data_IF_504785574552
#
_entry.id   IF_504785574552
#
_cell.length_a   1.000
_cell.length_b   1.000
_cell.length_c   1.000
_cell.angle_alpha   90.00
_cell.angle_beta   90.00
_cell.angle_gamma   90.00
#
_symmetry.space_group_name_H-M   'P 1'
#
loop_
_entity.id
_entity.type
_entity.pdbx_description
1 polymer ?
#
# COMPACT_ATOMS: atom_id res chain seq x y z
N UNK A 1 -17.21 -20.47 -8.38
CA UNK A 1 -15.72 -20.06 -8.25
C UNK A 1 -15.29 -20.26 -6.52
N UNK A 2 -16.15 -19.27 -5.45
CA UNK A 2 -15.95 -18.77 -4.04
C UNK A 2 -15.95 -20.48 -3.32
N UNK A 3 -16.58 -21.33 -3.80
CA UNK A 3 -16.95 -22.44 -3.44
C UNK A 3 -16.01 -23.64 -3.98
N UNK A 4 -15.34 -23.55 -4.88
CA UNK A 4 -13.94 -24.42 -4.76
C UNK A 4 -12.85 -24.18 -4.45
N UNK A 5 -12.63 -22.72 -4.51
CA UNK A 5 -11.86 -21.98 -2.98
C UNK A 5 -12.17 -22.41 -1.79
N UNK A 6 -13.10 -22.19 -1.20
CA UNK A 6 -13.50 -22.72 0.01
C UNK A 6 -13.38 -24.52 0.56
N UNK A 7 -13.72 -25.33 -0.12
CA UNK A 7 -13.38 -26.64 -0.26
C UNK A 7 -11.88 -27.09 0.45
N UNK A 8 -10.62 -26.51 -0.13
CA UNK A 8 -9.20 -26.64 -0.10
C UNK A 8 -9.03 -26.63 1.77
N UNK A 9 -8.39 -27.50 1.88
CA UNK A 9 -8.06 -27.48 3.33
C UNK A 9 -6.67 -27.46 3.57
N UNK A 10 -6.18 -27.02 4.32
CA UNK A 10 -4.43 -27.02 4.73
C UNK A 10 -3.94 -27.68 5.87
N UNK A 11 -3.38 -28.88 5.96
CA UNK A 11 -2.59 -29.62 6.54
C UNK A 11 -1.90 -28.71 7.68
N UNK A 12 -1.30 -29.39 8.54
CA UNK A 12 -0.66 -28.90 9.50
C UNK A 12 0.97 -29.63 9.36
N UNK A 13 0.83 -31.03 8.69
CA UNK A 13 2.35 -31.26 8.48
C UNK A 13 3.09 -30.45 7.31
N UNK A 14 4.14 -30.32 7.49
CA UNK A 14 5.19 -29.75 6.56
C UNK A 14 4.94 -30.07 5.15
N UNK A 15 4.79 -31.34 4.84
CA UNK A 15 4.79 -31.69 3.38
C UNK A 15 3.97 -31.57 2.78
N UNK A 16 2.70 -32.11 3.32
CA UNK A 16 1.66 -31.89 3.24
C UNK A 16 0.84 -30.38 3.09
N UNK A 17 1.14 -29.95 3.94
CA UNK A 17 0.59 -28.15 3.67
C UNK A 17 1.09 -27.62 2.52
N UNK A 18 2.77 -27.19 2.09
CA UNK A 18 3.41 -27.43 1.31
C UNK A 18 2.69 -27.42 0.05
N UNK A 19 2.03 -28.93 -0.49
CA UNK A 19 1.50 -29.69 -1.64
C UNK A 19 0.07 -28.42 -1.54
N UNK A 20 -0.57 -28.64 -0.80
CA UNK A 20 -1.81 -28.16 -0.09
C UNK A 20 -1.84 -26.13 -0.80
N UNK A 21 -1.01 -25.88 -0.50
CA UNK A 21 -0.58 -24.44 -0.33
C UNK A 21 -0.44 -24.56 -2.76
N UNK A 22 1.09 -25.16 -2.80
CA UNK A 22 1.11 -25.36 -3.80
C UNK A 22 -0.40 -25.49 -5.24
N UNK A 23 -1.28 -26.38 -4.43
CA UNK A 23 -2.66 -26.97 -5.21
C UNK A 23 -3.50 -25.91 -5.38
N UNK A 24 -3.69 -25.02 -4.22
CA UNK A 24 -4.54 -24.08 -4.12
C UNK A 24 -4.24 -22.53 -4.88
N UNK A 25 -3.25 -22.43 -5.00
CA UNK A 25 -2.60 -21.45 -6.05
C UNK A 25 -2.22 -21.29 -6.85
N UNK A 26 -2.21 -22.84 -7.39
CA UNK A 26 -2.28 -23.63 -9.10
C UNK A 26 -3.60 -23.45 -9.33
N UNK A 27 -4.54 -23.57 -8.35
CA UNK A 27 -5.91 -23.64 -8.81
C UNK A 27 -6.97 -21.92 -8.69
N UNK A 28 -6.48 -20.96 -8.26
CA UNK A 28 -5.89 -19.87 -8.39
C UNK A 28 -6.08 -19.25 -8.96
N UNK A 29 -5.02 -18.97 -9.87
CA UNK A 29 -3.94 -18.87 -11.06
C UNK A 29 -5.17 -19.74 -12.46
N UNK A 30 -5.33 -20.77 -12.06
CA UNK A 30 -6.17 -21.36 -13.10
C UNK A 30 -7.45 -20.77 -13.50
N UNK A 31 -8.05 -20.40 -12.46
CA UNK A 31 -9.45 -19.86 -12.18
C UNK A 31 -9.17 -18.60 -12.34
N UNK A 32 -8.31 -17.63 -12.21
CA UNK A 32 -8.07 -16.45 -12.96
C UNK A 32 -8.31 -15.98 -14.42
N UNK A 33 -7.58 -17.07 -14.91
CA UNK A 33 -7.46 -16.95 -16.28
C UNK A 33 -8.79 -17.50 -17.05
N UNK A 34 -9.54 -18.13 -16.47
CA UNK A 34 -10.87 -18.80 -16.72
C UNK A 34 -11.81 -17.79 -16.75
N UNK A 35 -12.05 -16.75 -15.61
CA UNK A 35 -12.64 -15.91 -14.88
C UNK A 35 -12.40 -14.52 -14.86
N UNK A 36 -11.19 -13.82 -15.62
CA UNK A 36 -10.31 -12.65 -15.37
C UNK A 36 -11.00 -11.46 -15.04
N UNK A 37 -12.64 -11.56 -15.23
CA UNK A 37 -13.54 -10.02 -14.46
C UNK A 37 -13.66 -10.36 -13.15
N UNK A 38 -13.58 -11.33 -12.24
CA UNK A 38 -14.08 -12.07 -10.90
C UNK A 38 -12.71 -11.76 -10.01
N UNK A 39 -12.80 -11.33 -8.59
CA UNK A 39 -11.89 -11.41 -8.04
C UNK A 39 -11.39 -12.34 -7.28
N UNK A 40 -10.77 -13.10 -8.60
CA UNK A 40 -9.89 -14.46 -7.95
C UNK A 40 -9.22 -14.39 -7.07
N UNK A 41 -8.32 -14.04 -7.12
CA UNK A 41 -7.17 -13.42 -6.04
C UNK A 41 -7.07 -12.41 -5.05
N UNK A 42 -8.03 -11.82 -5.02
CA UNK A 42 -8.53 -10.87 -3.50
C UNK A 42 -9.10 -12.00 -3.00
N UNK A 43 -10.05 -12.85 -3.43
CA UNK A 43 -11.20 -14.00 -2.46
C UNK A 43 -9.50 -14.72 -1.86
N UNK A 44 -9.02 -15.06 -2.96
CA UNK A 44 -7.69 -16.17 -2.56
C UNK A 44 -7.01 -15.70 -1.49
N UNK A 45 -6.69 -14.71 -1.61
CA UNK A 45 -5.57 -13.90 -0.71
C UNK A 45 -6.07 -13.62 0.43
N UNK A 46 -7.44 -13.64 0.75
CA UNK A 46 -8.63 -13.08 1.90
C UNK A 46 -8.85 -14.52 2.55
N UNK A 47 -8.88 -15.39 1.72
CA UNK A 47 -8.85 -16.70 2.33
C UNK A 47 -7.41 -17.58 3.27
N UNK A 48 -6.22 -16.92 2.62
CA UNK A 48 -5.14 -17.27 3.24
C UNK A 48 -4.73 -16.53 4.90
N UNK A 49 -5.54 -15.39 4.83
CA UNK A 49 -5.34 -14.27 5.98
C UNK A 49 -6.24 -15.36 7.28
N UNK A 50 -6.82 -16.18 6.87
CA UNK A 50 -7.62 -17.34 7.74
C UNK A 50 -6.65 -18.42 8.47
N UNK A 51 -5.76 -18.62 7.54
CA UNK A 51 -4.88 -19.43 7.81
C UNK A 51 -4.47 -19.42 9.35
N UNK A 52 -4.29 -20.70 10.17
CA UNK A 52 -4.17 -20.36 11.74
C UNK A 52 -2.77 -20.71 11.90
N UNK A 53 -3.03 -21.85 11.49
CA UNK A 53 -1.30 -22.79 11.19
C UNK A 53 -0.80 -22.79 10.32
N UNK A 54 0.14 -22.10 10.10
CA UNK A 54 1.43 -22.24 8.60
C UNK A 54 2.51 -22.92 9.74
N UNK A 55 3.18 -23.85 8.71
CA UNK A 55 4.16 -24.32 9.59
C UNK A 55 5.53 -23.54 9.01
N UNK A 56 6.33 -23.07 9.27
CA UNK A 56 8.23 -22.12 9.33
C UNK A 56 8.24 -22.39 7.87
N UNK A 57 8.54 -23.59 7.85
CA UNK A 57 9.17 -23.90 6.23
C UNK A 57 8.54 -23.55 5.21
N UNK A 58 7.40 -23.59 5.11
CA UNK A 58 6.92 -22.73 4.52
C UNK A 58 6.43 -22.04 3.98
N UNK A 59 6.73 -20.79 5.11
CA UNK A 59 6.59 -19.61 4.84
C UNK A 59 6.73 -18.55 3.36
N UNK A 60 8.48 -19.22 3.22
CA UNK A 60 8.45 -18.53 2.42
C UNK A 60 8.39 -18.98 0.83
N UNK A 61 7.99 -20.07 0.52
CA UNK A 61 6.87 -20.95 -0.35
C UNK A 61 5.60 -19.40 -0.58
N UNK A 62 5.06 -19.15 0.57
CA UNK A 62 3.68 -19.06 0.53
C UNK A 62 3.89 -17.28 0.23
N UNK A 63 4.94 -16.51 1.05
CA UNK A 63 4.93 -15.27 0.86
C UNK A 63 5.52 -15.11 -0.91
N UNK A 64 6.35 -15.84 -1.50
CA UNK A 64 6.05 -15.56 -2.87
C UNK A 64 5.25 -15.86 -3.42
N UNK A 65 4.40 -16.23 -2.90
CA UNK A 65 3.05 -16.72 -4.27
C UNK A 65 1.83 -15.49 -3.69
N UNK A 66 1.69 -14.68 -2.45
CA UNK A 66 1.47 -13.63 -1.84
C UNK A 66 1.92 -12.54 -3.05
N UNK A 67 3.18 -12.50 -2.95
CA UNK A 67 4.18 -11.37 -3.71
C UNK A 67 4.08 -11.27 -4.93
N UNK A 68 3.65 -12.64 -6.01
CA UNK A 68 3.34 -12.67 -7.31
C UNK A 68 1.59 -12.32 -7.05
N UNK A 69 1.12 -12.87 -6.04
CA UNK A 69 -0.37 -12.19 -6.49
C UNK A 69 -0.57 -10.57 -6.75
N UNK A 70 -0.04 -9.98 -5.94
CA UNK A 70 0.44 -8.85 -5.73
C UNK A 70 0.97 -7.88 -6.91
N UNK A 71 1.86 -8.65 -7.86
CA UNK A 71 2.28 -8.36 -9.32
C UNK A 71 1.07 -8.57 -10.30
N UNK A 72 0.35 -9.70 -9.85
CA UNK A 72 -0.68 -9.82 -10.90
C UNK A 72 -2.02 -9.05 -10.78
N UNK A 73 -2.37 -8.67 -9.54
CA UNK A 73 -3.85 -8.09 -9.46
C UNK A 73 -3.41 -7.15 -8.06
N UNK A 74 -3.03 -5.72 -8.23
CA UNK A 74 -2.25 -4.72 -7.39
C UNK A 74 -3.59 -4.53 -6.29
N UNK A 75 -4.70 -5.13 -6.60
CA UNK A 75 -5.81 -4.92 -5.43
C UNK A 75 -5.38 -6.15 -4.08
N UNK A 76 -4.87 -7.02 -4.62
CA UNK A 76 -4.18 -7.58 -2.98
C UNK A 76 -3.66 -7.11 -2.60
N UNK A 77 -2.97 -5.87 -2.60
CA UNK A 77 -1.81 -5.18 -2.00
C UNK A 77 -1.63 -5.48 -0.70
N UNK A 78 -3.02 -4.62 -0.07
CA UNK A 78 -3.18 -4.24 1.55
C UNK A 78 -3.50 -5.76 1.92
N UNK A 79 -4.04 -6.71 1.41
CA UNK A 79 -4.44 -7.93 2.03
C UNK A 79 -2.96 -8.73 1.91
N UNK A 80 -2.39 -8.97 1.24
CA UNK A 80 -0.93 -9.58 1.44
C UNK A 80 0.12 -9.13 2.47
N UNK A 81 -0.05 -7.73 2.86
CA UNK A 81 0.56 -7.03 3.38
C UNK A 81 -0.09 -6.97 4.43
N UNK A 82 -0.96 -7.23 4.93
CA UNK A 82 -1.72 -7.66 6.49
C UNK A 82 -1.38 -8.98 7.06
N UNK A 83 -1.06 -9.86 5.90
CA UNK A 83 -0.34 -11.35 6.33
C UNK A 83 1.03 -11.25 6.54
N UNK A 84 1.69 -10.55 5.70
CA UNK A 84 3.23 -10.51 5.55
C UNK A 84 3.68 -9.08 7.53
N UNK A 85 2.48 -8.79 7.60
CA UNK A 85 2.91 -8.11 8.79
C UNK A 85 2.75 -8.79 10.01
N UNK A 86 1.63 -9.71 9.79
CA UNK A 86 1.01 -10.24 10.46
C UNK A 86 2.44 -11.74 11.26
N UNK A 87 2.50 -12.09 10.07
CA UNK A 87 3.72 -13.06 10.11
C UNK A 87 5.04 -12.55 10.60
N UNK A 88 5.57 -11.16 10.49
CA UNK A 88 6.98 -10.73 11.10
C UNK A 88 6.54 -10.83 12.63
N UNK A 89 5.29 -10.35 13.25
CA UNK A 89 4.73 -10.15 14.29
C UNK A 89 5.06 -11.49 14.97
N UNK A 90 5.01 -12.80 14.21
CA UNK A 90 4.93 -14.29 14.84
C UNK A 90 6.48 -14.68 14.40
N UNK A 91 7.57 -13.85 14.20
CA UNK A 91 9.11 -14.21 14.07
C UNK A 91 9.09 -14.75 12.58
N UNK A 92 8.21 -14.89 11.89
CA UNK A 92 8.58 -15.34 10.34
C UNK A 92 9.69 -14.43 9.62
N UNK A 93 10.40 -14.78 9.18
CA UNK A 93 12.01 -14.05 8.44
C UNK A 93 11.11 -13.64 7.07
N UNK A 94 10.88 -12.22 6.81
CA UNK A 94 10.29 -11.32 5.83
C UNK A 94 11.30 -11.53 4.89
N UNK A 95 11.19 -11.74 3.41
CA UNK A 95 12.03 -11.59 2.41
C UNK A 95 12.07 -10.22 1.81
N UNK A 96 12.18 -9.26 2.43
CA UNK A 96 12.24 -7.73 2.45
C UNK A 96 12.91 -7.21 1.25
N UNK A 97 13.98 -8.11 0.23
CA UNK A 97 14.36 -8.09 -0.86
C UNK A 97 13.57 -7.85 -1.96
N UNK A 98 12.90 -8.85 -2.05
CA UNK A 98 11.80 -9.23 -2.79
C UNK A 98 10.16 -8.20 -1.92
N UNK A 99 10.48 -7.81 -1.06
CA UNK A 99 8.94 -6.94 -1.05
C UNK A 99 9.07 -5.86 -1.92
N UNK A 100 10.92 -4.84 -1.02
CA UNK A 100 11.08 -3.96 -1.71
C UNK A 100 10.75 -3.81 -3.47
N UNK A 101 11.76 -5.05 -4.27
CA UNK A 101 11.19 -5.35 -5.58
C UNK A 101 9.80 -4.80 -6.08
N UNK A 102 8.68 -5.81 -5.41
CA UNK A 102 7.58 -5.85 -5.87
C UNK A 102 6.74 -4.32 -5.71
N UNK A 103 7.41 -3.61 -4.33
CA UNK A 103 6.81 -2.46 -3.81
C UNK A 103 6.78 -1.20 -5.40
N UNK A 104 8.26 -1.16 -5.32
CA UNK A 104 8.84 -0.68 -6.58
C UNK A 104 8.60 -0.85 -7.89
N UNK A 105 8.34 -1.87 -8.22
CA UNK A 105 7.39 -1.87 -9.89
C UNK A 105 6.10 -1.71 -9.43
N UNK A 106 5.20 -1.96 -8.39
CA UNK A 106 3.91 -1.20 -8.38
C UNK A 106 4.06 0.42 -8.09
N UNK A 107 4.88 0.75 -7.21
CA UNK A 107 4.78 2.23 -7.65
C UNK A 107 5.06 2.82 -9.45
N UNK A 108 6.19 2.26 -9.95
CA UNK A 108 6.58 2.79 -11.19
C UNK A 108 5.21 2.82 -11.90
N UNK A 109 4.63 1.24 -12.13
CA UNK A 109 3.76 1.27 -13.14
C UNK A 109 2.25 1.70 -12.75
N UNK A 110 1.69 1.79 -10.98
CA UNK A 110 0.62 2.31 -11.32
C UNK A 110 0.90 4.06 -10.61
N UNK A 111 1.04 4.10 -11.04
CA UNK A 111 1.47 6.56 -10.94
C UNK A 111 1.43 6.26 -12.37
N UNK A 112 2.19 5.78 -13.53
CA UNK A 112 1.30 5.93 -14.64
C UNK A 112 0.55 5.85 -15.61
N UNK A 113 -0.44 4.79 -14.48
CA UNK A 113 -1.23 4.53 -14.76
C UNK A 113 -2.69 5.21 -14.49
N UNK A 114 -2.35 6.28 -13.05
CA UNK A 114 -2.99 7.30 -12.11
C UNK A 114 -3.72 6.87 -11.03
N UNK A 115 -3.49 5.72 -10.90
CA UNK A 115 -3.79 4.31 -9.62
C UNK A 115 -3.38 5.06 -7.95
N UNK A 116 -3.75 6.20 -7.84
CA UNK A 116 -3.51 6.60 -6.28
C UNK A 116 -3.52 5.83 -5.35
N UNK A 117 -4.62 4.91 -5.02
CA UNK A 117 -4.54 4.71 -3.97
C UNK A 117 -3.09 3.08 -3.77
N UNK A 118 -3.40 2.23 -5.21
CA UNK A 118 -2.09 1.13 -5.19
C UNK A 118 -0.96 1.90 -4.71
N UNK A 119 -0.68 2.71 -5.30
CA UNK A 119 0.72 4.09 -5.27
C UNK A 119 0.82 4.21 -3.82
N UNK A 120 -0.42 4.66 -3.26
CA UNK A 120 -0.53 5.25 -1.70
C UNK A 120 -0.32 4.17 -0.74
N UNK A 121 -0.68 3.03 -0.83
CA UNK A 121 -0.25 1.91 -0.44
C UNK A 121 0.81 0.98 -0.57
N UNK A 122 1.59 1.36 -1.54
CA UNK A 122 3.15 0.87 -1.88
C UNK A 122 4.13 2.04 -1.26
N UNK A 123 3.85 2.98 -0.95
CA UNK A 123 4.26 4.09 -0.16
C UNK A 123 4.72 3.47 1.11
N UNK A 124 3.39 3.69 1.22
CA UNK A 124 2.81 3.36 2.53
C UNK A 124 3.89 2.39 3.25
N UNK A 125 3.80 1.07 2.28
CA UNK A 125 4.63 0.21 2.56
C UNK A 125 5.74 -0.18 2.59
N UNK A 126 6.60 1.08 2.11
CA UNK A 126 7.57 1.04 2.07
C UNK A 126 8.24 1.88 3.39
N UNK A 127 7.48 2.96 3.97
CA UNK A 127 8.00 3.66 5.06
C UNK A 127 7.60 2.50 6.04
N UNK A 128 6.79 1.76 6.22
CA UNK A 128 6.22 0.56 7.13
C UNK A 128 7.58 -0.08 7.77
N UNK A 129 7.51 -1.19 6.80
CA UNK A 129 8.65 -1.96 6.24
C UNK A 129 10.37 -1.49 5.82
N UNK A 130 10.48 -0.15 6.16
CA UNK A 130 11.72 0.87 5.81
C UNK A 130 12.36 0.54 4.86
N UNK A 131 12.05 0.46 3.96
CA UNK A 131 12.33 -0.01 2.81
C UNK A 131 12.64 1.12 1.84
N UNK A 132 13.64 1.22 0.94
CA UNK A 132 14.16 2.19 -0.09
C UNK A 132 12.90 2.60 -1.55
N UNK A 133 12.41 3.62 -1.53
CA UNK A 133 11.86 3.42 -3.13
C UNK A 133 13.19 4.47 -4.08
N UNK A 134 13.07 3.39 -4.90
CA UNK A 134 14.09 3.24 -5.94
C UNK A 134 13.94 4.34 -6.99
N UNK A 135 15.03 5.45 -7.44
CA UNK A 135 15.23 6.72 -8.36
C UNK A 135 13.53 6.72 -9.38
N UNK A 136 13.66 5.27 -10.09
CA UNK A 136 12.60 5.46 -10.96
C UNK A 136 11.03 5.45 -10.19
N UNK A 137 10.66 4.60 -9.55
CA UNK A 137 9.63 4.88 -8.80
C UNK A 137 9.20 6.58 -7.91
N UNK A 138 10.47 6.98 -7.33
CA UNK A 138 10.06 8.78 -7.07
C UNK A 138 10.30 9.54 -8.26
N UNK A 139 10.57 8.82 -9.48
CA UNK A 139 10.53 10.03 -10.27
C UNK A 139 8.62 9.76 -11.23
N UNK A 140 8.57 8.84 -11.12
CA UNK A 140 7.07 8.33 -11.22
C UNK A 140 6.27 9.07 -10.25
N UNK A 141 5.91 8.81 -9.26
CA UNK A 141 5.40 9.55 -7.88
C UNK A 141 5.53 10.64 -8.21
N UNK A 142 6.73 11.43 -8.63
CA UNK A 142 7.02 12.96 -8.45
C UNK A 142 5.71 13.87 -10.01
N UNK A 143 5.54 13.30 -10.61
CA UNK A 143 4.83 13.33 -11.98
C UNK A 143 3.10 13.54 -11.63
N UNK A 144 2.39 12.62 -10.22
CA UNK A 144 1.04 12.48 -9.57
C UNK A 144 0.30 14.11 -9.36
N UNK A 145 -0.67 14.27 -9.82
CA UNK A 145 -1.28 15.26 -8.96
C UNK A 145 -2.19 14.46 -7.87
N UNK A 146 -1.80 14.08 -7.06
CA UNK A 146 -2.93 13.57 -5.74
C UNK A 146 -2.41 13.86 -4.27
N UNK A 147 -3.00 14.48 -3.32
CA UNK A 147 -2.90 14.76 -2.05
C UNK A 147 -1.77 14.08 -1.70
N UNK A 148 -2.65 12.65 -0.95
CA UNK A 148 -2.04 11.37 -0.64
C UNK A 148 -0.80 10.87 -0.84
N UNK A 149 -0.89 10.38 -2.27
CA UNK A 149 0.38 10.72 -2.77
C UNK A 149 1.29 11.16 -2.41
N UNK A 150 1.50 13.00 -2.61
CA UNK A 150 2.13 13.91 -2.37
C UNK A 150 2.69 14.01 -0.96
N UNK A 151 1.90 13.62 0.14
CA UNK A 151 1.89 13.83 0.83
C UNK A 151 2.70 12.57 1.63
N UNK A 152 2.72 11.35 1.07
CA UNK A 152 3.24 9.78 1.80
C UNK A 152 4.43 9.67 0.97
N UNK A 153 4.91 10.81 0.12
CA UNK A 153 6.35 10.63 -0.72
C UNK A 153 7.20 11.72 0.10
N UNK A 154 6.35 13.13 0.57
CA UNK A 154 7.33 13.82 1.48
C UNK A 154 7.63 13.16 2.31
N UNK A 155 6.92 12.52 3.36
CA UNK A 155 6.88 11.60 4.69
C UNK A 155 8.13 10.69 4.32
N UNK A 156 8.11 10.07 3.10
CA UNK A 156 8.98 8.66 2.89
C UNK A 156 10.02 8.98 3.07
N UNK A 157 10.32 10.33 2.06
CA UNK A 157 11.79 11.47 1.94
C UNK A 157 12.31 11.55 3.39
N UNK A 158 11.39 12.24 3.96
CA UNK A 158 11.81 12.76 5.15
C UNK A 158 12.65 11.71 5.94
N UNK A 159 12.17 10.48 5.95
CA UNK A 159 12.26 8.97 6.57
C UNK A 159 13.56 8.58 5.80
N UNK A 160 13.97 9.02 4.75
CA UNK A 160 15.22 8.71 4.03
C UNK A 160 14.86 7.54 3.00
N UNK A 161 13.72 6.97 2.74
CA UNK A 161 13.24 6.21 2.01
C UNK A 161 13.07 6.62 0.28
N UNK A 162 12.73 7.73 0.45
CA UNK A 162 13.66 8.38 -1.03
C UNK A 162 14.43 9.48 -0.88
N UNK A 163 15.56 9.20 -1.73
CA UNK A 163 16.65 9.46 -1.35
C UNK A 163 17.54 10.23 -2.94
N UNK A 164 16.66 9.82 -3.79
CA UNK A 164 16.65 10.36 -5.22
C UNK A 164 15.62 10.63 -6.10
N UNK A 165 15.29 11.38 -7.24
CA UNK A 165 14.48 11.38 -8.21
C UNK A 165 13.12 12.12 -7.37
N UNK A 166 12.71 12.60 -6.48
CA UNK A 166 11.64 13.38 -6.25
C UNK A 166 12.03 15.05 -6.52
N UNK A 167 11.02 15.16 -7.55
CA UNK A 167 10.99 16.72 -8.18
C UNK A 167 9.22 16.95 -7.28
N UNK A 168 9.52 17.99 -6.79
CA UNK A 168 8.37 18.67 -5.76
C UNK A 168 7.55 19.81 -6.69
N UNK A 169 8.66 19.80 -7.92
CA UNK A 169 8.12 21.22 -8.61
C UNK A 169 6.15 21.29 -8.69
N UNK A 170 6.29 20.31 -9.45
CA UNK A 170 4.59 19.86 -9.49
C UNK A 170 3.82 20.30 -8.26
N UNK A 171 4.26 19.73 -7.30
CA UNK A 171 2.96 19.89 -6.30
C UNK A 171 3.35 21.40 -5.54
N UNK A 172 4.67 21.57 -5.84
CA UNK A 172 4.71 23.53 -4.99
C UNK A 172 3.57 24.23 -6.01
N UNK A 173 3.05 23.79 -7.25
CA UNK A 173 1.96 24.31 -8.12
C UNK A 173 1.21 24.70 -7.05
N UNK A 174 0.34 23.60 -6.14
CA UNK A 174 -0.87 23.48 -5.52
C UNK A 174 -0.80 24.52 -3.81
N UNK A 175 0.66 24.78 -4.02
CA UNK A 175 0.89 25.82 -2.52
C UNK A 175 0.25 27.03 -2.81
N UNK A 176 -1.38 27.52 -2.92
CA UNK A 176 -1.47 29.09 -3.19
C UNK A 176 -3.00 28.53 -2.53
N UNK A 177 -3.57 29.75 -2.33
CA UNK A 177 -4.91 30.13 -1.81
C UNK A 177 -6.04 29.62 -2.54
N UNK A 178 -6.07 29.71 -3.65
CA UNK A 178 -7.33 28.90 -4.65
C UNK A 178 -7.47 27.53 -4.21
N UNK A 179 -6.13 26.66 -3.89
CA UNK A 179 -6.40 25.07 -4.12
C UNK A 179 -6.85 24.97 -2.41
N UNK A 180 -6.64 25.57 -1.48
CA UNK A 180 -7.41 25.57 -0.43
C UNK A 180 -9.03 24.84 -0.10
N UNK A 181 -9.88 25.23 -1.79
CA UNK A 181 -10.99 25.00 -1.84
C UNK A 181 -11.52 24.01 -3.31
N UNK A 182 -10.15 23.70 -3.47
CA UNK A 182 -9.35 22.59 -4.92
C UNK A 182 -9.48 21.51 -4.60
N UNK A 183 -9.05 20.71 -5.40
CA UNK A 183 -8.80 19.02 -5.34
C UNK A 183 -7.78 18.98 -4.57
N UNK A 184 -6.65 19.67 -4.76
CA UNK A 184 -5.51 19.25 -3.81
C UNK A 184 -5.36 20.06 -2.65
N UNK A 185 -6.78 20.35 -2.30
CA UNK A 185 -6.69 21.09 -1.06
C UNK A 185 -5.65 20.54 0.19
N UNK A 186 -5.71 19.23 0.29
CA UNK A 186 -5.30 18.16 1.11
C UNK A 186 -3.40 18.74 1.15
N UNK A 187 -2.77 18.89 0.47
CA UNK A 187 -1.80 18.93 -0.06
C UNK A 187 -1.30 20.45 0.19
N UNK A 188 -2.14 21.03 -0.01
CA UNK A 188 -1.96 22.60 0.17
C UNK A 188 -2.05 22.93 1.74
N UNK A 189 -3.02 22.42 2.26
CA UNK A 189 -3.09 22.84 4.10
C UNK A 189 -1.59 22.46 4.42
N UNK A 190 -1.62 21.05 4.48
CA UNK A 190 -0.49 20.42 5.38
C UNK A 190 0.47 20.45 4.84
N UNK A 191 0.97 20.72 3.45
CA UNK A 191 2.42 21.18 3.23
C UNK A 191 2.91 22.55 3.59
N UNK A 192 1.90 23.54 3.65
CA UNK A 192 2.11 24.52 4.16
C UNK A 192 2.04 24.79 5.90
N UNK A 193 1.21 23.90 6.51
CA UNK A 193 0.97 23.62 8.33
C UNK A 193 2.53 23.06 8.52
N UNK A 194 2.94 22.09 7.64
CA UNK A 194 4.30 21.22 8.39
C UNK A 194 5.05 21.73 7.90
N UNK A 195 5.56 22.98 6.85
CA UNK A 195 6.72 23.78 6.78
C UNK A 195 7.48 22.65 4.98
N UNK A 196 7.08 21.51 4.83
CA UNK A 196 7.65 20.72 4.14
C UNK A 196 7.99 21.38 2.68
N UNK A 197 7.20 22.18 2.25
CA UNK A 197 7.80 23.11 0.99
C UNK A 197 7.42 24.55 1.06
N UNK A 198 8.45 25.57 0.45
CA UNK A 198 8.56 26.82 0.67
C UNK A 198 7.71 27.50 -0.34
N UNK A 199 6.24 27.69 0.44
CA UNK A 199 5.74 28.87 -0.20
C UNK A 199 6.47 30.24 0.37
N UNK A 200 6.15 31.42 -0.29
CA UNK A 200 6.57 32.99 -0.62
C UNK A 200 5.69 33.35 0.72
N UNK A 201 4.56 32.81 0.93
CA UNK A 201 3.30 33.61 2.45
C UNK A 201 2.48 32.00 2.26
N UNK A 202 2.29 32.91 4.16
CA UNK A 202 1.31 31.87 4.95
C UNK A 202 -0.41 31.98 4.27
N UNK A 203 -0.22 31.54 2.93
CA UNK A 203 -1.99 31.51 2.33
C UNK A 203 -2.64 31.31 3.00
N UNK A 204 -2.55 29.96 4.21
CA UNK A 204 -3.08 29.42 4.96
C UNK A 204 -3.68 30.06 6.08
N UNK A 205 -3.13 31.06 6.90
CA UNK A 205 -3.13 31.81 7.82
C UNK A 205 -3.90 33.02 7.71
N UNK A 206 -4.14 33.32 6.04
CA UNK A 206 -4.97 34.47 5.92
C UNK A 206 -6.36 34.25 5.21
N UNK A 207 -6.45 32.72 5.07
CA UNK A 207 -7.77 32.48 4.59
C UNK A 207 -8.70 32.02 5.78
N UNK A 208 -9.84 32.90 5.63
CA UNK A 208 -10.85 33.34 6.72
C UNK A 208 -11.36 31.68 7.41
N UNK A 209 -11.40 30.38 6.49
CA UNK A 209 -11.78 29.29 7.58
C UNK A 209 -10.64 28.28 7.76
N UNK A 210 -9.39 28.68 6.58
CA UNK A 210 -8.69 28.02 7.29
C UNK A 210 -7.53 28.00 7.87
N UNK A 211 -7.22 29.29 8.49
CA UNK A 211 -6.75 29.68 9.51
C UNK A 211 -6.88 29.63 11.09
N UNK A 212 -8.39 29.21 10.82
CA UNK A 212 -9.37 28.47 12.22
C UNK A 212 -8.84 27.14 12.33
N UNK A 213 -8.91 26.41 11.51
CA UNK A 213 -8.01 24.95 11.34
C UNK A 213 -6.38 24.85 11.74
N UNK A 214 -5.83 25.97 11.40
CA UNK A 214 -4.51 25.42 11.37
C UNK A 214 -4.01 26.55 13.07
N UNK A 215 -4.84 27.49 13.48
CA UNK A 215 -4.66 27.89 14.67
C UNK A 215 -5.55 26.86 15.66
N UNK A 216 -6.22 26.50 15.23
CA UNK A 216 -6.65 25.18 16.54
C UNK A 216 -5.88 23.35 16.54
N UNK A 217 -4.76 23.71 15.42
CA UNK A 217 -3.84 22.84 15.61
C UNK A 217 -4.28 21.11 14.73
N UNK A 218 -5.11 21.64 13.78
CA UNK A 218 -5.83 20.23 13.10
C UNK A 218 -5.16 19.81 12.07
N UNK A 219 -4.83 18.33 12.03
CA UNK A 219 -3.86 18.04 11.08
C UNK A 219 -4.92 16.47 10.68
N UNK A 220 -4.60 16.45 9.46
CA UNK A 220 -5.27 15.14 8.49
C UNK A 220 -4.15 13.89 7.91
N UNK A 221 -2.47 14.73 8.30
CA UNK A 221 -1.61 13.32 8.15
C UNK A 221 -1.01 13.53 9.27
N UNK A 222 -1.26 12.30 10.32
CA UNK A 222 -0.13 12.15 11.29
C UNK A 222 1.00 11.47 10.83
N UNK A 223 2.43 12.07 11.01
CA UNK A 223 3.98 12.35 10.83
C UNK A 223 4.25 10.72 12.05
N UNK A 224 3.76 11.07 13.02
CA UNK A 224 4.36 10.11 14.43
C UNK A 224 2.92 9.05 14.58
N UNK A 225 1.87 8.77 13.76
CA UNK A 225 1.19 7.54 13.55
C UNK A 225 1.89 6.16 13.61
N UNK A 226 1.18 5.26 13.86
CA UNK A 226 2.14 3.66 14.57
C UNK A 226 2.11 3.35 12.89
N UNK A 227 3.61 2.72 12.54
CA UNK A 227 3.83 2.36 11.67
C UNK A 227 2.97 1.05 11.19
N UNK A 228 1.97 0.75 10.64
CA UNK A 228 1.28 -0.61 10.76
C UNK A 228 0.43 -0.66 9.66
N UNK A 229 0.83 -1.46 8.81
CA UNK A 229 -0.70 -2.00 8.07
C UNK A 229 -1.42 -2.70 8.73
N UNK A 230 -2.63 -2.09 8.90
CA UNK A 230 -4.51 -2.14 9.26
C UNK A 230 -4.27 -3.44 8.98
N UNK A 231 -4.92 -4.25 9.65
CA UNK A 231 -5.44 -5.86 9.54
C UNK A 231 -6.84 -5.76 8.90
N UNK A 232 -7.00 -6.80 8.36
CA UNK A 232 -8.21 -7.40 7.18
C UNK A 232 -9.38 -7.31 8.09
N UNK A 233 -10.34 -6.26 8.20
CA UNK A 233 -11.15 -6.26 9.16
C UNK A 233 -12.64 -6.60 8.04
N UNK A 234 -12.43 -6.30 7.06
CA UNK A 234 -13.58 -5.82 5.94
C UNK A 234 -13.24 -6.81 4.35
N UNK A 235 -12.35 -7.75 4.19
CA UNK A 235 -12.00 -8.25 3.16
C UNK A 235 -12.52 -9.56 2.39
N UNK A 236 -13.88 -10.16 3.74
CA UNK A 236 -13.93 -11.31 3.45
C UNK A 236 -15.08 -11.56 2.30
N UNK A 237 -15.64 -12.47 1.52
CA UNK A 237 -16.86 -12.31 0.34
C UNK A 237 -17.87 -11.87 1.47
N UNK A 238 -18.80 -10.64 0.95
CA UNK A 238 -19.99 -10.64 1.23
C UNK A 238 -20.61 -11.42 0.13
N UNK A 239 -21.02 -12.41 0.80
CA UNK A 239 -21.53 -13.50 0.17
C UNK A 239 -22.01 -14.63 0.54
N UNK A 240 -22.32 -14.57 2.10
CA UNK A 240 -23.11 -15.37 2.87
C UNK A 240 -24.32 -14.76 3.38
N UNK A 241 -24.90 -14.49 2.44
CA UNK A 241 -26.48 -14.57 3.22
C UNK A 241 -27.44 -15.36 2.27
#
# INVERSE_FOLDING_TARGET
MGLELSEYEFNDNKLTQMQDIVRYFDRTFKLLNEFPKEPVLKYAVARISKLNNLHPDNWSLLESLLLQSVTIDPGTLRDSLSIIQDKQKNNFQINLDSLEEVLNFQISRYATLGYSSEVAWAIWSAIVFNLPISKLAAESISQMSDSVVALLALDARRRGRINQGSDTTKWEQFLVKDELYGEQWLLSYEANRQGYLSGTEDYVASDSWFSQLKNGGVSFYDINAPLIIPPNENSGPSGED
#
